data_IF_545633398619
#
_entry.id   IF_545633398619
#
_cell.length_a   1.000
_cell.length_b   1.000
_cell.length_c   1.000
_cell.angle_alpha   90.00
_cell.angle_beta   90.00
_cell.angle_gamma   90.00
#
_symmetry.space_group_name_H-M   'P 1'
#
loop_
_entity.id
_entity.type
_entity.pdbx_description
1 polymer ?
#
# COMPACT_ATOMS: atom_id res chain seq x y z
N UNK A 1 37.11 50.42 -12.86
CA UNK A 1 37.74 49.20 -12.81
C UNK A 1 35.93 48.60 -12.75
N UNK A 2 36.29 47.38 -14.54
CA UNK A 2 34.85 47.11 -14.36
C UNK A 2 34.69 46.02 -13.76
N UNK A 3 33.69 45.78 -12.96
CA UNK A 3 33.32 44.25 -12.36
C UNK A 3 32.65 43.27 -12.92
N UNK A 4 33.46 42.07 -13.69
CA UNK A 4 33.08 41.77 -14.38
C UNK A 4 32.62 40.23 -13.74
N UNK A 5 31.18 39.83 -13.74
CA UNK A 5 30.19 39.28 -13.23
C UNK A 5 30.28 37.86 -13.51
N UNK A 6 31.43 36.84 -13.40
CA UNK A 6 31.56 35.30 -14.02
C UNK A 6 29.85 34.90 -14.68
N UNK A 7 29.73 34.59 -15.66
CA UNK A 7 28.85 34.09 -16.18
C UNK A 7 28.34 32.64 -15.55
N UNK A 8 27.40 32.28 -14.82
CA UNK A 8 26.98 31.04 -14.48
C UNK A 8 26.95 30.32 -15.63
N UNK A 9 27.64 29.22 -15.47
CA UNK A 9 27.79 27.81 -16.74
C UNK A 9 26.88 27.13 -16.62
N UNK A 10 25.21 27.94 -17.42
CA UNK A 10 24.11 27.18 -17.59
C UNK A 10 24.43 25.84 -18.75
N UNK A 11 24.62 25.11 -17.62
CA UNK A 11 24.08 23.47 -18.07
C UNK A 11 23.29 23.34 -19.10
N UNK A 12 23.49 23.22 -20.05
CA UNK A 12 22.44 23.13 -21.41
C UNK A 12 21.36 22.34 -21.17
N UNK A 13 20.16 22.04 -21.29
CA UNK A 13 19.20 21.08 -21.30
C UNK A 13 19.48 19.31 -21.84
N UNK A 14 20.38 19.52 -22.44
CA UNK A 14 20.91 18.39 -23.43
C UNK A 14 21.84 17.84 -22.40
N UNK A 15 23.04 18.68 -21.87
CA UNK A 15 23.89 18.14 -21.06
C UNK A 15 22.87 17.68 -19.50
N UNK A 16 22.10 18.03 -19.27
CA UNK A 16 21.33 17.61 -17.73
C UNK A 16 20.31 16.68 -18.01
N UNK A 17 20.38 16.48 -19.23
CA UNK A 17 19.19 15.43 -19.76
C UNK A 17 19.87 14.16 -19.72
N UNK A 18 20.82 14.41 -20.34
CA UNK A 18 22.26 13.16 -20.49
C UNK A 18 22.87 12.78 -19.29
N UNK A 19 23.12 13.45 -18.28
CA UNK A 19 23.58 13.43 -17.04
C UNK A 19 22.36 12.71 -16.43
N UNK A 20 21.66 13.42 -16.60
CA UNK A 20 20.33 12.29 -15.99
C UNK A 20 19.64 10.44 -16.61
N UNK A 21 20.16 10.45 -17.44
CA UNK A 21 20.55 9.43 -18.63
C UNK A 21 21.25 8.13 -18.04
N UNK A 22 22.67 8.93 -17.15
CA UNK A 22 23.41 8.31 -17.58
C UNK A 22 23.77 7.49 -16.16
N UNK A 23 22.71 8.71 -14.91
CA UNK A 23 22.34 8.23 -13.83
C UNK A 23 21.45 7.17 -13.20
N UNK A 24 19.99 7.41 -14.18
CA UNK A 24 19.41 6.08 -14.19
C UNK A 24 19.86 4.69 -14.92
N UNK A 25 20.79 4.77 -15.54
CA UNK A 25 21.84 3.67 -16.51
C UNK A 25 22.32 3.06 -15.14
N UNK A 26 23.16 3.82 -14.09
CA UNK A 26 24.26 3.59 -13.91
C UNK A 26 23.32 2.84 -12.42
N UNK A 27 21.82 3.82 -12.11
CA UNK A 27 21.07 3.26 -10.93
C UNK A 27 20.05 2.15 -11.21
N UNK A 28 20.13 1.78 -12.31
CA UNK A 28 19.33 0.43 -12.66
C UNK A 28 19.89 -0.69 -13.15
N UNK A 29 21.18 -0.85 -12.97
CA UNK A 29 22.28 -1.70 -12.84
C UNK A 29 23.21 -2.14 -11.98
N UNK A 30 23.15 -1.38 -10.90
CA UNK A 30 23.71 -1.74 -9.82
C UNK A 30 22.81 -2.27 -9.19
N UNK A 31 23.42 -3.73 -8.28
CA UNK A 31 22.58 -4.21 -6.92
C UNK A 31 22.30 -2.98 -6.24
N UNK A 32 20.86 -3.13 -5.80
CA UNK A 32 19.91 -2.12 -4.61
C UNK A 32 20.84 -2.59 -3.41
N UNK A 33 21.60 -1.40 -2.95
CA UNK A 33 22.28 -1.42 -1.78
C UNK A 33 21.40 -1.29 -0.82
N UNK A 34 20.41 -2.50 -0.21
CA UNK A 34 19.77 -1.38 0.82
C UNK A 34 21.17 -1.44 2.43
N UNK A 35 20.38 -0.11 2.71
CA UNK A 35 21.06 0.38 4.03
C UNK A 35 20.67 -0.99 4.87
N UNK A 36 21.86 -1.05 6.29
CA UNK A 36 21.36 -1.73 7.08
C UNK A 36 20.09 -1.51 7.68
N UNK A 37 19.57 0.00 8.32
CA UNK A 37 18.50 0.58 8.29
C UNK A 37 17.45 0.11 7.92
N UNK A 38 17.46 0.28 6.28
CA UNK A 38 16.41 -0.12 5.54
C UNK A 38 16.50 -1.45 5.37
N UNK A 39 17.20 -2.69 5.88
CA UNK A 39 16.80 -3.97 6.00
C UNK A 39 16.39 -4.55 7.59
N UNK A 40 16.77 -3.45 8.62
CA UNK A 40 15.98 -3.61 9.67
C UNK A 40 15.04 -3.33 9.60
N UNK A 41 14.33 -2.65 9.19
CA UNK A 41 12.79 -1.77 9.06
C UNK A 41 12.05 -2.84 7.79
N UNK A 42 13.05 -3.31 6.80
CA UNK A 42 12.18 -4.55 6.01
C UNK A 42 11.91 -5.92 6.98
N UNK A 43 12.88 -6.13 7.61
CA UNK A 43 12.80 -7.23 8.98
C UNK A 43 11.75 -7.21 9.65
N UNK A 44 11.74 -6.25 10.79
CA UNK A 44 10.81 -5.67 11.76
C UNK A 44 9.12 -4.97 11.19
N UNK A 45 8.98 -5.10 10.23
CA UNK A 45 7.94 -4.51 9.48
C UNK A 45 6.81 -5.24 9.90
N UNK A 46 6.00 -4.41 10.78
CA UNK A 46 4.78 -5.42 11.33
C UNK A 46 3.29 -4.59 11.02
N UNK A 47 1.95 -5.10 10.02
CA UNK A 47 0.77 -4.00 9.45
C UNK A 47 0.10 -3.80 11.01
N UNK A 48 0.23 -4.60 12.04
CA UNK A 48 -0.39 -4.11 13.31
C UNK A 48 1.26 -4.37 14.47
N UNK A 49 0.94 -3.62 15.27
CA UNK A 49 1.73 -3.59 16.43
C UNK A 49 1.22 -3.43 17.79
N UNK A 50 1.75 -4.48 18.32
CA UNK A 50 1.42 -4.67 20.16
C UNK A 50 2.24 -2.93 20.98
N UNK A 51 1.51 -2.41 21.33
CA UNK A 51 2.62 -1.15 22.58
C UNK A 51 3.51 -1.63 23.02
N UNK A 52 2.73 -2.18 23.87
CA UNK A 52 3.57 -2.83 25.57
C UNK A 52 4.56 -4.06 25.09
N UNK A 53 4.62 -4.35 23.89
CA UNK A 53 5.23 -5.75 23.40
C UNK A 53 6.25 -5.00 22.75
N UNK A 54 6.16 -3.78 22.25
CA UNK A 54 7.12 -3.07 21.37
C UNK A 54 8.13 -2.13 22.23
N UNK A 55 7.33 -1.85 23.55
CA UNK A 55 7.96 -0.94 24.46
C UNK A 55 9.36 -2.07 25.12
N UNK A 56 8.71 -3.06 25.63
CA UNK A 56 9.48 -4.15 26.04
C UNK A 56 11.06 -4.31 25.10
N UNK A 57 10.73 -4.66 23.94
CA UNK A 57 11.21 -5.04 22.83
C UNK A 57 12.58 -3.98 22.46
N UNK A 58 11.70 -3.10 22.63
CA UNK A 58 12.38 -1.72 21.77
C UNK A 58 13.07 -1.50 22.70
N UNK A 59 13.22 -1.93 24.14
CA UNK A 59 13.99 -0.79 25.17
C UNK A 59 15.92 -1.61 24.86
N UNK A 60 15.63 -3.13 24.47
CA UNK A 60 16.82 -3.42 24.13
C UNK A 60 17.47 -3.51 23.12
N UNK A 61 16.04 -3.77 22.42
CA UNK A 61 16.70 -3.71 20.12
C UNK A 61 16.24 -2.66 19.61
N UNK A 62 17.24 -1.99 19.14
CA UNK A 62 17.31 -0.51 18.11
C UNK A 62 16.62 -0.64 16.61
N UNK A 63 16.28 -1.95 16.30
CA UNK A 63 15.93 -2.37 14.99
C UNK A 63 14.18 -2.15 15.01
N UNK A 64 13.78 -2.56 16.42
CA UNK A 64 12.53 -2.28 16.78
C UNK A 64 11.92 -1.14 17.30
N UNK A 65 12.77 -0.73 18.14
CA UNK A 65 12.44 1.08 18.55
C UNK A 65 12.60 1.88 17.12
N UNK A 66 13.05 1.76 16.19
CA UNK A 66 13.45 2.19 14.65
C UNK A 66 11.79 1.88 14.30
N UNK A 67 11.49 0.43 14.12
CA UNK A 67 10.24 0.14 13.30
C UNK A 67 9.26 0.92 13.72
N UNK A 68 9.46 0.93 15.45
CA UNK A 68 8.33 2.05 16.26
C UNK A 68 7.85 2.79 15.61
N UNK A 69 9.20 3.41 15.76
CA UNK A 69 8.91 5.18 15.06
C UNK A 69 8.79 5.46 13.73
N UNK A 70 9.19 4.68 12.99
CA UNK A 70 7.91 4.73 11.62
C UNK A 70 6.69 4.48 11.59
N UNK A 71 6.45 3.23 12.18
CA UNK A 71 4.71 2.57 12.27
C UNK A 71 4.17 4.12 12.98
N UNK A 72 4.76 4.77 13.83
CA UNK A 72 4.04 5.98 14.27
C UNK A 72 3.73 7.08 13.41
N UNK A 73 4.44 7.48 12.37
CA UNK A 73 4.42 8.48 11.22
C UNK A 73 3.48 7.88 10.30
N UNK A 74 3.01 6.07 9.88
CA UNK A 74 2.45 6.15 9.26
C UNK A 74 1.04 7.18 9.40
N UNK A 75 0.38 7.29 8.08
CA UNK A 75 -1.02 7.68 8.01
C UNK A 75 -1.97 7.09 7.95
N UNK A 76 -2.78 6.34 8.91
CA UNK A 76 -3.15 4.94 8.86
C UNK A 76 -4.99 5.39 8.40
N UNK A 77 -5.35 6.18 8.22
CA UNK A 77 -6.79 6.50 7.93
C UNK A 77 -7.47 5.38 6.52
N UNK A 78 -6.35 5.41 5.72
CA UNK A 78 -6.64 4.90 4.49
C UNK A 78 -5.65 3.59 4.14
N UNK A 79 -5.65 2.55 4.10
CA UNK A 79 -4.87 1.65 3.66
C UNK A 79 -5.16 1.20 2.33
N UNK A 80 -4.24 0.93 1.01
CA UNK A 80 -4.44 0.25 -0.16
C UNK A 80 -4.50 -1.11 -0.20
N UNK A 81 -4.97 -1.71 -1.22
CA UNK A 81 -5.45 -3.12 -1.93
C UNK A 81 -4.14 -3.27 -2.58
N UNK A 82 -4.04 -4.64 -2.60
CA UNK A 82 -3.58 -5.31 -4.34
C UNK A 82 -4.69 -6.21 -4.37
N UNK A 83 -5.32 -6.13 -5.52
CA UNK A 83 -6.76 -7.19 -5.72
C UNK A 83 -6.62 -7.93 -7.13
N UNK A 84 -4.91 -8.14 -6.89
CA UNK A 84 -4.44 -8.97 -8.48
C UNK A 84 -4.97 -10.35 -8.34
N UNK A 85 -5.51 -10.68 -6.78
CA UNK A 85 -5.94 -12.61 -6.88
C UNK A 85 -7.26 -12.37 -6.48
N UNK A 86 -7.98 -11.25 -6.78
CA UNK A 86 -9.47 -11.42 -6.08
C UNK A 86 -10.43 -12.23 -6.55
N UNK A 87 -9.81 -13.13 -7.59
CA UNK A 87 -10.65 -14.42 -8.02
C UNK A 87 -10.95 -15.51 -7.29
N UNK A 88 -9.39 -15.64 -6.64
CA UNK A 88 -9.37 -16.45 -5.75
C UNK A 88 -10.31 -16.02 -4.35
N UNK A 89 -10.31 -14.62 -4.25
CA UNK A 89 -10.46 -14.60 -3.00
C UNK A 89 -9.55 -13.98 -1.79
N UNK A 90 -8.47 -13.83 -2.40
CA UNK A 90 -6.87 -13.31 -1.99
C UNK A 90 -6.95 -11.47 -2.08
N UNK A 91 -6.74 -10.61 -0.85
CA UNK A 91 -6.42 -9.14 -1.33
C UNK A 91 -5.97 -9.39 -0.20
N UNK A 92 -4.40 -8.33 -0.67
CA UNK A 92 -3.63 -8.20 -0.06
C UNK A 92 -3.41 -6.92 0.53
N UNK A 93 -3.58 -6.50 2.01
CA UNK A 93 -3.58 -4.90 2.29
C UNK A 93 -2.52 -4.36 3.05
N UNK A 94 -2.12 -3.14 2.65
CA UNK A 94 -0.91 -2.50 3.30
C UNK A 94 -1.10 -0.92 3.45
N UNK A 95 -0.32 -0.03 4.41
CA UNK A 95 -0.47 0.92 4.83
C UNK A 95 0.09 1.80 3.24
N UNK A 96 -0.27 3.09 3.45
CA UNK A 96 0.12 4.10 2.59
C UNK A 96 1.60 4.41 3.00
N UNK A 97 2.62 4.68 1.51
CA UNK A 97 4.08 5.21 1.84
C UNK A 97 3.48 7.09 1.72
N UNK A 98 4.09 7.89 2.10
CA UNK A 98 4.54 9.74 2.28
C UNK A 98 3.94 9.40 1.28
N UNK A 99 5.14 9.17 -0.26
CA UNK A 99 4.15 9.77 -1.67
C UNK A 99 3.26 9.33 -1.74
N UNK A 100 2.40 7.97 -1.86
CA UNK A 100 1.06 7.65 -2.27
C UNK A 100 0.36 8.99 -1.11
N UNK A 101 0.63 9.01 0.34
CA UNK A 101 -0.17 9.94 0.76
C UNK A 101 -0.33 11.29 0.50
N UNK A 102 0.91 11.99 -0.33
CA UNK A 102 1.15 13.39 -0.33
C UNK A 102 0.24 13.39 -2.08
N UNK A 103 0.41 12.26 -2.76
CA UNK A 103 -0.32 12.17 -3.89
C UNK A 103 -2.08 11.86 -3.68
N UNK A 104 -2.67 11.62 -2.55
CA UNK A 104 -4.31 11.30 -2.70
C UNK A 104 -4.49 10.00 -2.77
N UNK A 105 -3.77 8.80 -3.12
CA UNK A 105 -3.65 7.62 -3.17
C UNK A 105 -4.70 7.04 -2.07
N UNK A 106 -5.67 5.99 -2.72
CA UNK A 106 -6.47 5.43 -1.36
C UNK A 106 -7.35 6.52 -0.47
N UNK A 107 -7.76 7.98 -1.27
CA UNK A 107 -8.54 9.05 -0.84
C UNK A 107 -9.03 9.67 -1.74
N UNK A 108 -8.54 10.89 -2.63
CA UNK A 108 -8.55 11.10 -3.99
C UNK A 108 -8.64 10.53 -5.02
N UNK A 109 -7.72 9.01 -5.12
CA UNK A 109 -7.54 8.55 -6.44
C UNK A 109 -7.77 6.81 -5.55
N UNK A 110 -8.03 5.98 -6.31
CA UNK A 110 -8.83 4.77 -6.05
C UNK A 110 -7.65 4.12 -5.40
N UNK A 111 -7.96 3.66 -3.93
CA UNK A 111 -7.11 2.50 -2.97
C UNK A 111 -6.51 1.14 -3.73
N UNK A 112 -7.18 0.46 -4.84
CA UNK A 112 -6.46 -0.21 -5.90
C UNK A 112 -5.10 -0.04 -6.16
N UNK A 113 -3.89 -0.74 -5.85
CA UNK A 113 -2.60 -0.58 -6.07
C UNK A 113 -2.64 -0.59 -7.50
N UNK A 114 -3.06 -1.03 -8.31
CA UNK A 114 -3.12 -1.11 -10.03
C UNK A 114 -4.10 -0.38 -10.87
N UNK A 115 -4.97 0.69 -10.01
CA UNK A 115 -6.02 1.31 -10.44
C UNK A 115 -5.82 2.88 -10.27
N UNK A 116 -5.90 4.18 -11.20
CA UNK A 116 -5.78 5.25 -10.67
C UNK A 116 -7.06 6.12 -11.28
N UNK A 117 -8.06 5.59 -11.04
CA UNK A 117 -9.56 6.31 -10.52
C UNK A 117 -9.27 7.01 -9.79
N UNK A 118 -10.14 8.47 -9.83
CA UNK A 118 -10.35 9.38 -9.38
C UNK A 118 -11.75 9.35 -8.77
N UNK A 119 -13.07 8.91 -10.34
CA UNK A 119 -14.23 8.85 -9.76
C UNK A 119 -15.21 8.00 -8.88
N UNK A 120 -16.20 8.28 -8.42
CA UNK A 120 -17.09 7.78 -7.52
C UNK A 120 -16.14 6.80 -6.67
N UNK A 121 -15.39 7.12 -5.84
CA UNK A 121 -14.58 6.90 -4.92
C UNK A 121 -15.47 6.78 -3.26
N UNK A 122 -15.97 5.29 -3.14
CA UNK A 122 -16.32 5.16 -1.60
C UNK A 122 -15.48 4.22 -0.86
N UNK A 123 -15.67 4.85 0.87
CA UNK A 123 -15.03 4.02 1.78
C UNK A 123 -15.61 3.04 2.32
N UNK A 124 -15.00 2.07 2.34
CA UNK A 124 -15.21 1.04 2.75
C UNK A 124 -14.23 0.32 4.12
N UNK A 125 -15.10 -0.20 4.89
CA UNK A 125 -14.42 -1.11 6.43
C UNK A 125 -14.66 -2.64 5.91
N UNK A 126 -13.43 -3.08 6.11
CA UNK A 126 -13.22 -4.84 5.75
C UNK A 126 -12.57 -5.25 6.59
N UNK A 127 -13.32 -6.34 7.30
CA UNK A 127 -12.34 -7.47 8.15
C UNK A 127 -10.59 -7.75 7.51
N UNK A 128 -10.30 -7.29 7.88
CA UNK A 128 -8.28 -7.88 7.43
C UNK A 128 -7.96 -8.76 8.42
N UNK A 129 -8.53 -10.21 8.12
CA UNK A 129 -7.67 -11.51 8.58
C UNK A 129 -6.87 -12.13 7.92
N UNK A 130 -5.38 -12.40 8.81
CA UNK A 130 -4.32 -12.47 7.74
C UNK A 130 -3.26 -13.00 8.95
N UNK A 131 -2.21 -14.18 8.63
CA UNK A 131 -1.12 -14.29 9.24
C UNK A 131 0.26 -13.59 9.01
N UNK A 132 0.71 -13.36 10.41
CA UNK A 132 1.86 -12.74 10.49
C UNK A 132 2.90 -13.54 11.58
N UNK A 133 3.75 -13.75 10.90
CA UNK A 133 4.97 -14.43 12.40
C UNK A 133 4.59 -15.84 13.01
N UNK A 134 3.60 -16.41 11.96
CA UNK A 134 3.06 -17.64 12.53
C UNK A 134 1.44 -17.41 13.30
N UNK A 135 1.52 -16.09 13.96
CA UNK A 135 -0.08 -15.37 14.58
C UNK A 135 -0.86 -15.36 13.61
N UNK A 136 -1.76 -15.75 13.96
CA UNK A 136 -3.06 -15.14 13.38
C UNK A 136 -3.51 -13.53 13.97
N UNK A 137 -3.53 -12.56 13.27
CA UNK A 137 -4.40 -11.18 12.96
C UNK A 137 -5.28 -11.03 12.65
N UNK A 138 -6.48 -9.96 13.22
CA UNK A 138 -7.34 -9.38 12.50
C UNK A 138 -7.45 -7.85 13.10
N UNK A 139 -8.03 -7.45 11.78
CA UNK A 139 -8.10 -5.59 12.09
C UNK A 139 -9.38 -5.29 11.27
N UNK A 140 -10.16 -4.42 11.60
CA UNK A 140 -10.83 -3.19 10.43
C UNK A 140 -9.88 -2.22 10.01
N UNK A 141 -10.03 -2.42 8.29
CA UNK A 141 -9.21 -1.86 7.66
C UNK A 141 -10.50 -0.41 7.04
N UNK A 142 -9.72 0.33 6.53
CA UNK A 142 -11.01 1.19 5.85
C UNK A 142 -9.87 1.03 4.65
N UNK A 143 -10.85 1.09 3.33
CA UNK A 143 -10.40 0.97 2.07
C UNK A 143 -11.13 2.15 1.10
N UNK A 144 -10.79 3.14 0.23
CA UNK A 144 -11.22 3.58 -0.19
C UNK A 144 -11.08 3.61 -1.82
N UNK A 145 -12.54 3.16 -3.04
CA UNK A 145 -12.00 2.54 -4.20
C UNK A 145 -13.12 2.87 -4.73
N UNK A 146 -13.23 2.95 -5.98
CA UNK A 146 -14.08 2.91 -7.23
C UNK A 146 -14.90 1.75 -7.19
N UNK A 147 -16.00 1.96 -7.84
CA UNK A 147 -17.36 0.94 -8.26
C UNK A 147 -16.54 -0.30 -8.74
N UNK A 148 -15.70 -0.22 -9.95
CA UNK A 148 -14.83 -1.65 -10.31
C UNK A 148 -14.12 -2.55 -9.22
N UNK A 149 -13.19 -1.54 -8.42
CA UNK A 149 -12.85 -2.32 -7.55
C UNK A 149 -13.34 -2.50 -6.65
N UNK A 150 -14.30 -2.00 -6.18
CA UNK A 150 -15.22 -2.41 -5.20
C UNK A 150 -15.82 -3.91 -5.54
N UNK A 151 -16.58 -3.91 -6.74
CA UNK A 151 -16.72 -5.18 -6.93
C UNK A 151 -15.92 -6.69 -7.51
N UNK A 152 -14.42 -6.35 -7.44
CA UNK A 152 -13.40 -6.85 -7.29
C UNK A 152 -13.22 -7.40 -5.74
N UNK A 153 -13.37 -6.48 -4.65
CA UNK A 153 -13.51 -6.61 -3.35
C UNK A 153 -14.11 -7.23 -2.81
N UNK A 154 -15.19 -7.63 -3.32
CA UNK A 154 -16.35 -8.11 -2.67
C UNK A 154 -16.83 -9.08 -3.93
N UNK A 155 -16.21 -9.54 -4.71
CA UNK A 155 -16.52 -10.55 -5.55
C UNK A 155 -17.23 -12.23 -5.55
N UNK A 156 -16.10 -12.31 -3.76
CA UNK A 156 -16.49 -13.71 -3.23
C UNK A 156 -17.79 -13.97 -2.99
N UNK A 157 -18.31 -12.35 -1.94
CA UNK A 157 -19.42 -12.11 -1.41
C UNK A 157 -20.54 -12.38 -2.24
N UNK A 158 -20.77 -11.65 -3.54
CA UNK A 158 -21.24 -11.36 -4.42
C UNK A 158 -21.49 -13.00 -5.20
N UNK A 159 -20.67 -14.08 -5.46
CA UNK A 159 -20.61 -14.84 -5.67
C UNK A 159 -21.49 -15.75 -4.93
N UNK A 160 -21.66 -16.06 -4.01
CA UNK A 160 -21.93 -16.65 -2.66
C UNK A 160 -23.47 -16.03 -2.71
N UNK A 161 -23.65 -15.10 -2.82
CA UNK A 161 -25.04 -14.46 -2.71
C UNK A 161 -25.63 -15.19 -3.96
N UNK A 162 -25.55 -14.85 -4.78
CA UNK A 162 -25.84 -15.74 -6.27
C UNK A 162 -26.23 -16.87 -6.48
N UNK A 163 -25.44 -17.94 -5.63
CA UNK A 163 -25.63 -19.07 -5.47
C UNK A 163 -26.80 -19.58 -4.68
N UNK A 164 -26.80 -18.76 -3.23
CA UNK A 164 -27.58 -18.82 -2.30
C UNK A 164 -29.53 -18.56 -3.02
N UNK A 165 -29.68 -17.46 -3.79
CA UNK A 165 -30.37 -17.37 -4.62
C UNK A 165 -31.33 -18.23 -5.36
N UNK A 166 -30.04 -18.84 -6.24
CA UNK A 166 -30.75 -19.74 -6.95
C UNK A 166 -31.27 -20.88 -6.41
N UNK A 167 -30.57 -21.23 -5.04
CA UNK A 167 -31.17 -22.22 -4.45
C UNK A 167 -32.40 -22.20 -3.93
N UNK A 168 -32.83 -21.15 -3.15
CA UNK A 168 -34.40 -20.32 -2.86
C UNK A 168 -34.98 -20.36 -4.35
N UNK A 169 -34.66 -19.99 -5.35
CA UNK A 169 -35.67 -19.94 -6.54
C UNK A 169 -35.94 -21.32 -6.79
N UNK A 170 -35.02 -22.41 -7.04
CA UNK A 170 -35.35 -23.92 -7.52
C UNK A 170 -36.33 -24.82 -6.19
N UNK A 171 -35.81 -24.39 -4.64
CA UNK A 171 -36.57 -24.54 -3.86
C UNK A 171 -38.25 -23.95 -3.86
N UNK A 172 -38.55 -22.94 -3.96
CA UNK A 172 -39.75 -22.37 -4.36
C UNK A 172 -40.39 -22.71 -5.66
N UNK A 173 -39.88 -22.96 -6.36
CA UNK A 173 -40.42 -23.50 -7.81
C UNK A 173 -40.39 -25.03 -7.74
N UNK A 174 -39.67 -25.65 -6.69
CA UNK A 174 -40.55 -27.21 -6.56
C UNK A 174 -41.28 -27.50 -4.99
N UNK A 175 -41.77 -26.25 -4.69
CA UNK A 175 -42.85 -26.19 -3.40
C UNK A 175 -44.57 -25.90 -4.19
N UNK A 176 -44.44 -25.61 -5.33
CA UNK A 176 -45.21 -25.08 -6.19
C UNK A 176 -45.91 -26.13 -7.46
#
# INVERSE_FOLDING_TARGET
>A
MSKRKRPAEDVSRLEHEAMMADYTTWSSSGAVLVTEEEAALRSQHQFLRDDETDAVTGATDWRVRMAVRYYQKLYKEYALGDFSRYTEGKVGLRWRTEAEVVRGKGQFICGNKRCDATEELKSYEVLFAYVEQGAKKECLVKLRVCPPCAAQLFYKKAAKKAKKAKKHKAEHASLC
#
